data_IF_662041969987
#
_entry.id   IF_662041969987
#
_cell.length_a   1.000
_cell.length_b   1.000
_cell.length_c   1.000
_cell.angle_alpha   90.00
_cell.angle_beta   90.00
_cell.angle_gamma   90.00
#
_symmetry.space_group_name_H-M   'P 1'
#
loop_
_entity.id
_entity.type
_entity.pdbx_description
1 polymer ?
#
# COMPACT_ATOMS: atom_id res chain seq x y z
N UNK A 1 21.42 8.78 3.02
CA UNK A 1 19.95 8.29 2.34
C UNK A 1 18.94 9.43 3.01
N UNK A 2 18.50 9.36 1.84
CA UNK A 2 17.15 10.73 2.10
C UNK A 2 15.93 9.85 2.79
N UNK A 3 15.26 10.56 4.43
CA UNK A 3 14.23 10.00 4.10
C UNK A 3 13.25 9.69 3.57
N UNK A 4 12.69 8.16 3.11
CA UNK A 4 11.52 8.20 2.49
C UNK A 4 9.94 8.97 2.28
N UNK A 5 9.45 9.14 3.83
CA UNK A 5 8.62 9.66 4.42
C UNK A 5 8.43 10.88 3.83
N UNK A 6 7.33 11.60 3.41
CA UNK A 6 6.86 12.74 2.79
C UNK A 6 7.74 13.31 1.17
N UNK A 7 8.75 11.93 1.07
CA UNK A 7 9.39 11.93 -0.55
C UNK A 7 8.33 11.94 -2.09
N UNK A 8 8.67 12.13 -2.80
CA UNK A 8 7.98 12.18 -3.66
C UNK A 8 8.12 10.49 -4.19
N UNK A 9 6.77 9.85 -4.78
CA UNK A 9 6.78 8.72 -5.12
C UNK A 9 7.22 8.59 -6.35
N UNK A 10 8.50 7.88 -6.57
CA UNK A 10 9.34 7.47 -8.10
C UNK A 10 8.36 7.27 -9.02
N UNK A 11 8.79 7.66 -9.88
CA UNK A 11 7.94 7.43 -11.05
C UNK A 11 8.14 5.93 -11.89
N UNK A 12 7.27 5.62 -12.18
CA UNK A 12 6.92 4.28 -12.82
C UNK A 12 6.16 4.05 -14.07
N UNK A 13 6.17 2.90 -14.84
CA UNK A 13 5.34 3.34 -15.81
C UNK A 13 5.29 1.15 -15.85
N UNK A 14 4.30 0.72 -15.43
CA UNK A 14 4.39 -0.84 -15.76
C UNK A 14 2.77 -2.07 -15.62
N UNK A 15 3.27 -2.77 -16.44
CA UNK A 15 1.95 -3.65 -16.88
C UNK A 15 1.26 -4.32 -15.65
N UNK A 16 -0.40 -4.03 -15.84
CA UNK A 16 -0.89 -4.74 -14.77
C UNK A 16 -2.38 -5.74 -14.98
N UNK A 17 -2.45 -6.74 -14.45
CA UNK A 17 -4.03 -7.26 -14.71
C UNK A 17 -5.01 -6.54 -13.57
N UNK A 18 -5.93 -6.36 -14.11
CA UNK A 18 -7.21 -5.65 -13.41
C UNK A 18 -8.52 -5.86 -14.25
N UNK A 19 -9.64 -6.36 -13.79
CA UNK A 19 -11.10 -6.98 -13.73
C UNK A 19 -11.05 -7.47 -15.06
N UNK A 20 -9.96 -8.55 -15.41
CA UNK A 20 -10.11 -9.51 -16.60
C UNK A 20 -9.28 -8.73 -17.28
N UNK A 21 -8.87 -8.06 -17.69
CA UNK A 21 -8.04 -7.22 -19.09
C UNK A 21 -6.46 -6.59 -17.73
N UNK A 22 -5.76 -6.74 -19.19
CA UNK A 22 -4.51 -5.71 -19.19
C UNK A 22 -4.76 -4.58 -19.65
N UNK A 23 -3.95 -3.73 -18.83
CA UNK A 23 -3.76 -2.26 -18.55
C UNK A 23 -1.92 -2.22 -18.21
N UNK A 24 -1.64 -0.52 -18.43
CA UNK A 24 -0.63 0.28 -17.72
C UNK A 24 -0.74 1.15 -16.29
N UNK A 25 0.04 0.91 -16.13
CA UNK A 25 -0.58 1.71 -14.88
C UNK A 25 1.22 2.38 -14.46
N UNK A 26 0.44 3.43 -14.27
CA UNK A 26 1.58 5.12 -13.99
C UNK A 26 1.33 5.94 -12.98
N UNK A 27 2.47 6.50 -12.50
CA UNK A 27 1.73 7.56 -11.55
C UNK A 27 1.11 8.68 -11.73
N UNK A 28 0.19 9.00 -13.14
CA UNK A 28 -0.63 9.68 -13.49
C UNK A 28 -1.91 8.64 -12.74
N UNK A 29 -1.85 7.26 -13.04
CA UNK A 29 -3.50 6.47 -12.32
C UNK A 29 -3.31 6.90 -10.64
N UNK A 30 -2.65 7.42 -10.04
CA UNK A 30 -2.40 7.23 -8.77
C UNK A 30 -2.87 8.96 -7.99
N UNK A 31 -2.48 10.13 -8.86
CA UNK A 31 -2.37 11.37 -8.64
C UNK A 31 -4.04 11.96 -8.50
N UNK A 32 -4.13 12.69 -7.64
CA UNK A 32 -5.69 13.16 -7.11
C UNK A 32 -6.34 12.74 -6.42
N UNK A 33 -5.52 11.35 -5.61
CA UNK A 33 -6.04 10.13 -4.75
C UNK A 33 -5.30 9.65 -3.86
N UNK A 34 -5.66 9.11 -2.98
CA UNK A 34 -4.83 8.19 -1.63
C UNK A 34 -4.96 6.98 -2.54
N UNK A 35 -3.52 6.21 -2.47
CA UNK A 35 -3.36 4.99 -2.96
C UNK A 35 -2.43 3.90 -2.09
N UNK A 36 -2.71 3.43 -1.96
CA UNK A 36 -1.57 2.12 -1.43
C UNK A 36 -1.05 1.56 -2.15
N UNK A 37 -0.04 1.18 -2.29
CA UNK A 37 1.17 0.58 -3.17
C UNK A 37 1.43 -0.78 -1.98
N UNK A 38 1.58 -1.98 -2.22
CA UNK A 38 1.33 -3.23 -1.19
C UNK A 38 1.79 -4.16 -1.57
N UNK A 39 3.65 -3.83 -1.35
CA UNK A 39 4.21 -5.05 -2.26
C UNK A 39 4.51 -5.98 -1.63
N UNK A 40 4.75 -7.61 -2.21
CA UNK A 40 4.86 -8.72 -1.66
C UNK A 40 5.80 -9.62 -2.76
N UNK A 41 6.37 -10.96 -2.12
CA UNK A 41 7.51 -11.75 -2.55
C UNK A 41 7.08 -12.18 -4.21
N UNK A 42 6.08 -13.00 -4.34
CA UNK A 42 5.84 -13.95 -5.75
C UNK A 42 4.06 -14.40 -5.32
N UNK A 43 3.53 -14.48 -6.85
CA UNK A 43 2.36 -15.52 -6.89
C UNK A 43 3.21 -16.84 -6.35
N UNK A 44 1.23 -17.63 -5.94
CA UNK A 44 1.21 -18.84 -6.20
C UNK A 44 2.38 -19.30 -5.04
N UNK A 45 2.41 -18.57 -3.85
CA UNK A 45 3.16 -19.19 -2.32
C UNK A 45 2.15 -19.06 -1.25
N UNK A 46 2.35 -18.51 -0.04
CA UNK A 46 2.14 -19.54 0.95
C UNK A 46 1.18 -18.46 1.97
N UNK A 47 2.24 -16.86 2.24
CA UNK A 47 1.52 -16.42 3.22
C UNK A 47 1.18 -14.88 2.17
N UNK A 48 1.55 -14.73 0.89
CA UNK A 48 1.08 -13.84 -0.12
C UNK A 48 -0.31 -13.68 0.02
N UNK A 49 -0.97 -15.20 -0.33
CA UNK A 49 -2.49 -15.22 -1.07
C UNK A 49 -3.48 -14.64 0.58
N UNK A 50 -2.97 -15.15 1.37
CA UNK A 50 -3.50 -14.68 2.88
C UNK A 50 -3.82 -12.96 2.98
N UNK A 51 -2.66 -12.16 2.80
CA UNK A 51 -2.69 -10.83 2.80
C UNK A 51 -3.63 -10.09 1.55
N UNK A 52 -3.07 -10.55 0.49
CA UNK A 52 -4.09 -10.07 -0.51
C UNK A 52 -5.45 -10.33 -0.22
N UNK A 53 -6.16 -11.23 0.30
CA UNK A 53 -7.45 -11.77 0.20
C UNK A 53 -7.54 -10.79 1.52
N UNK A 54 -7.35 -10.71 3.00
CA UNK A 54 -7.70 -9.64 4.06
C UNK A 54 -7.84 -8.45 3.42
N UNK A 55 -6.60 -7.92 2.29
CA UNK A 55 -6.72 -6.65 1.51
C UNK A 55 -7.88 -6.39 0.80
N UNK A 56 -8.41 -7.21 -0.06
CA UNK A 56 -9.67 -7.74 -0.46
C UNK A 56 -10.92 -7.49 0.42
N UNK A 57 -10.97 -8.58 1.42
CA UNK A 57 -11.83 -8.17 2.56
C UNK A 57 -12.06 -6.96 2.97
N UNK A 58 -10.94 -5.93 3.48
CA UNK A 58 -11.35 -4.09 3.46
C UNK A 58 -11.35 -3.55 2.08
N UNK A 59 -11.37 -4.10 1.17
CA UNK A 59 -11.36 -3.16 -0.36
C UNK A 59 -12.30 -2.31 -0.37
N UNK A 60 -13.61 -2.78 -0.15
CA UNK A 60 -14.71 -1.46 0.05
C UNK A 60 -14.84 -0.46 1.15
N UNK A 61 -14.25 -0.99 2.26
CA UNK A 61 -13.61 0.28 3.48
C UNK A 61 -12.83 1.34 2.64
N UNK A 62 -11.50 0.46 1.73
CA UNK A 62 -10.28 1.60 1.53
C UNK A 62 -11.81 2.53 0.14
N UNK A 63 -11.86 1.79 -0.28
CA UNK A 63 -12.57 2.71 -1.68
C UNK A 63 -13.54 3.76 -1.13
N UNK A 64 -14.48 3.62 0.07
CA UNK A 64 -15.35 4.51 1.06
C UNK A 64 -14.61 5.75 1.04
N UNK A 65 -13.19 5.54 1.22
CA UNK A 65 -12.31 6.56 2.11
C UNK A 65 -11.77 7.14 0.81
N UNK A 66 -11.55 6.84 -0.43
CA UNK A 66 -11.18 7.74 -1.72
C UNK A 66 -10.18 7.00 -2.01
N UNK A 67 -9.67 5.68 -1.58
CA UNK A 67 -8.29 5.07 -1.17
C UNK A 67 -8.07 3.65 -2.47
N UNK A 68 -7.17 3.60 -3.16
CA UNK A 68 -6.93 2.76 -4.28
C UNK A 68 -5.92 2.09 -3.85
N UNK A 69 -6.06 0.71 -3.83
CA UNK A 69 -5.15 -0.32 -3.82
C UNK A 69 -4.25 -0.77 -4.98
N UNK A 70 -3.40 -0.79 -4.59
CA UNK A 70 -2.45 -1.58 -5.73
C UNK A 70 -1.27 -2.71 -5.61
N UNK A 71 -1.58 -3.77 -5.65
CA UNK A 71 -0.75 -5.07 -5.13
C UNK A 71 0.24 -4.76 -6.15
N UNK A 72 1.40 -5.40 -5.90
CA UNK A 72 3.15 -5.06 -6.50
C UNK A 72 3.96 -6.41 -6.20
N UNK A 73 4.18 -7.42 -7.25
CA UNK A 73 5.22 -8.26 -6.96
C UNK A 73 5.98 -8.34 -8.45
N UNK A 74 7.48 -8.85 -8.47
CA UNK A 74 8.24 -8.96 -9.66
C UNK A 74 7.27 -10.02 -10.73
N UNK A 75 6.44 -10.52 -10.62
CA UNK A 75 5.78 -11.21 -11.36
C UNK A 75 4.85 -10.43 -12.81
N UNK A 76 5.07 -11.62 -13.69
CA UNK A 76 4.24 -11.02 -15.07
C UNK A 76 2.97 -10.88 -15.08
N UNK A 77 2.10 -9.79 -15.85
CA UNK A 77 0.75 -9.64 -15.69
C UNK A 77 0.09 -10.83 -16.02
N UNK A 78 1.48 -11.73 -16.62
CA UNK A 78 0.23 -13.26 -17.46
C UNK A 78 0.09 -14.10 -16.15
N UNK A 79 1.14 -14.30 -15.47
CA UNK A 79 0.89 -15.01 -14.09
C UNK A 79 0.10 -14.11 -13.10
N UNK A 80 0.05 -13.01 -12.95
CA UNK A 80 -1.15 -12.50 -11.90
C UNK A 80 -2.60 -13.18 -12.26
N UNK A 81 -2.80 -12.46 -13.69
CA UNK A 81 -4.36 -13.62 -14.64
C UNK A 81 -3.98 -14.84 -14.14
N UNK A 82 -3.28 -15.64 -14.46
CA UNK A 82 -3.49 -16.86 -14.09
C UNK A 82 -3.36 -17.52 -12.82
N UNK A 83 -2.76 -16.82 -11.80
CA UNK A 83 -3.12 -16.79 -10.57
C UNK A 83 -4.73 -16.71 -9.97
N UNK A 84 -5.35 -15.30 -10.59
CA UNK A 84 -6.17 -14.60 -10.40
C UNK A 84 -7.52 -15.51 -10.58
N UNK A 85 -7.59 -16.46 -11.86
CA UNK A 85 -8.36 -17.01 -12.62
C UNK A 85 -8.13 -18.93 -11.74
N UNK A 86 -7.01 -19.14 -11.48
CA UNK A 86 -6.87 -20.18 -11.10
C UNK A 86 -6.95 -20.18 -9.45
N UNK A 87 -7.06 -19.53 -8.68
CA UNK A 87 -7.06 -19.51 -7.37
C UNK A 87 -8.41 -19.05 -6.51
N UNK A 88 -9.29 -20.16 -5.99
CA UNK A 88 -10.94 -19.46 -5.20
C UNK A 88 -10.20 -18.02 -4.37
N UNK A 89 -9.32 -18.24 -3.48
CA UNK A 89 -9.06 -17.27 -3.18
C UNK A 89 -8.60 -15.76 -3.38
N UNK A 90 -7.27 -15.97 -4.58
CA UNK A 90 -7.28 -14.58 -4.96
C UNK A 90 -8.60 -14.60 -6.25
N UNK A 91 -9.22 -14.91 -6.65
CA UNK A 91 -10.27 -14.53 -7.70
C UNK A 91 -10.88 -13.37 -6.62
N UNK A 92 -11.00 -13.07 -5.12
CA UNK A 92 -11.65 -12.13 -4.77
C UNK A 92 -11.03 -10.75 -5.20
N UNK A 93 -9.72 -10.63 -5.31
CA UNK A 93 -9.31 -9.66 -5.48
C UNK A 93 -9.80 -8.70 -6.57
N UNK A 94 -10.13 -7.55 -6.63
CA UNK A 94 -10.82 -6.56 -7.28
C UNK A 94 -10.03 -4.98 -7.23
N UNK A 95 -8.89 -5.13 -6.78
CA UNK A 95 -7.54 -3.81 -7.28
C UNK A 95 -6.57 -4.61 -7.86
N UNK A 96 -6.42 -3.34 -8.83
CA UNK A 96 -4.86 -3.79 -9.84
C UNK A 96 -3.71 -4.65 -9.40
N UNK A 97 -3.54 -5.73 -9.78
CA UNK A 97 -1.94 -6.51 -9.33
C UNK A 97 -1.31 -6.10 -10.67
N UNK A 98 -0.41 -4.98 -10.08
CA UNK A 98 1.00 -4.47 -11.04
C UNK A 98 2.09 -5.57 -10.62
N UNK A 99 2.26 -5.52 -11.92
CA UNK A 99 4.20 -6.49 -12.73
C UNK A 99 5.24 -5.67 -12.68
N UNK A 100 5.92 -5.57 -11.41
CA UNK A 100 7.33 -4.98 -11.57
C UNK A 100 8.25 -5.78 -12.01
N UNK A 101 8.17 -6.16 -13.39
CA UNK A 101 9.48 -7.39 -13.82
C UNK A 101 10.59 -7.16 -13.91
N UNK A 102 10.61 -5.61 -13.79
CA UNK A 102 12.09 -5.34 -13.89
C UNK A 102 12.98 -5.35 -12.65
N UNK A 103 12.51 -4.95 -11.48
CA UNK A 103 12.02 -4.83 -9.77
C UNK A 103 12.32 -3.41 -9.56
N UNK A 104 12.19 -2.53 -11.15
CA UNK A 104 12.53 -1.48 -10.67
C UNK A 104 11.63 -0.33 -9.76
N UNK A 105 10.68 -0.45 -9.92
CA UNK A 105 9.62 0.17 -8.71
C UNK A 105 10.32 -0.55 -7.20
N UNK A 106 10.24 -1.81 -7.08
CA UNK A 106 11.24 -2.22 -5.87
C UNK A 106 11.54 -1.57 -5.52
N UNK A 107 13.09 -1.53 -6.14
CA UNK A 107 14.40 -0.86 -5.95
C UNK A 107 14.32 0.61 -5.08
N UNK A 108 13.40 1.10 -6.51
CA UNK A 108 13.67 2.73 -5.97
C UNK A 108 12.93 3.39 -4.69
N UNK A 109 11.96 2.03 -4.15
CA UNK A 109 11.06 2.15 -2.95
C UNK A 109 11.69 1.46 -1.73
N UNK A 110 12.98 0.40 -2.02
CA UNK A 110 13.89 0.46 -1.39
C UNK A 110 13.29 -1.40 -0.65
N UNK A 111 12.75 -2.42 -1.63
CA UNK A 111 12.13 -3.02 -0.74
C UNK A 111 12.57 -4.25 -1.98
N UNK A 112 13.50 -4.15 -3.15
CA UNK A 112 13.78 -5.72 -3.68
C UNK A 112 15.21 -6.01 -2.95
N UNK A 113 15.06 -7.18 -3.00
CA UNK A 113 16.00 -8.38 -2.61
C UNK A 113 16.37 -9.39 -4.04
N UNK A 114 17.99 -8.70 -4.16
CA UNK A 114 18.45 -8.67 -5.17
C UNK A 114 18.91 -10.28 -5.79
N UNK A 115 18.93 -10.87 -4.20
CA UNK A 115 19.55 -12.13 -4.34
C UNK A 115 18.56 -13.19 -4.33
N UNK A 116 17.11 -12.41 -4.67
CA UNK A 116 15.87 -13.46 -4.84
C UNK A 116 15.06 -13.05 -6.33
N UNK A 117 15.57 -11.91 -6.40
CA UNK A 117 14.96 -11.58 -7.66
C UNK A 117 13.08 -10.80 -7.02
N UNK A 118 12.96 -11.06 -5.53
CA UNK A 118 11.72 -10.38 -5.30
C UNK A 118 11.49 -8.93 -4.59
N UNK A 119 10.23 -9.02 -3.89
CA UNK A 119 9.84 -8.33 -3.01
C UNK A 119 10.31 -8.36 -1.33
N UNK A 120 10.74 -7.77 -0.24
CA UNK A 120 10.23 -7.67 0.79
C UNK A 120 8.47 -7.17 0.90
N UNK A 121 7.75 -7.41 1.78
CA UNK A 121 6.41 -7.25 2.31
C UNK A 121 6.44 -5.51 2.37
N UNK A 122 6.78 -4.90 1.77
CA UNK A 122 6.13 -3.07 1.67
C UNK A 122 4.90 -3.01 1.92
N UNK A 123 4.75 -1.76 2.35
CA UNK A 123 3.53 -0.94 2.41
C UNK A 123 3.54 0.64 2.21
N UNK A 124 3.29 1.18 1.48
CA UNK A 124 3.38 2.93 0.92
C UNK A 124 2.13 3.30 0.82
N UNK A 125 1.75 3.95 1.69
CA UNK A 125 0.54 4.80 1.88
C UNK A 125 0.57 6.26 1.10
N UNK A 126 0.27 6.26 -0.07
CA UNK A 126 0.83 7.98 -0.56
C UNK A 126 -0.64 8.95 -1.19
N UNK A 127 -0.36 10.07 -0.55
CA UNK A 127 -1.59 10.94 -0.81
C UNK A 127 -1.26 11.48 -2.06
N UNK A 128 -2.62 12.42 -2.43
CA UNK A 128 -2.84 12.52 -3.45
C UNK A 128 -1.90 13.97 -4.04
N UNK A 129 -0.83 14.14 -3.83
CA UNK A 129 0.08 14.97 -4.21
C UNK A 129 1.06 14.05 -4.34
N UNK A 130 1.05 12.54 -4.30
CA UNK A 130 1.94 11.67 -4.58
C UNK A 130 3.23 11.56 -3.86
N UNK A 131 3.01 12.37 -2.46
CA UNK A 131 3.77 12.02 -1.57
C UNK A 131 3.69 10.60 -0.69
N UNK A 132 4.61 9.70 0.11
CA UNK A 132 4.47 8.90 1.09
C UNK A 132 4.30 9.35 2.55
N UNK A 133 3.10 8.88 2.86
CA UNK A 133 2.92 9.21 4.00
C UNK A 133 3.03 8.44 5.01
N UNK A 134 2.88 7.11 4.54
CA UNK A 134 3.20 5.96 5.77
C UNK A 134 3.73 5.05 4.92
N UNK A 135 5.08 4.25 5.67
CA UNK A 135 5.49 3.08 5.46
C UNK A 135 5.20 1.65 6.40
N UNK A 136 5.87 0.64 6.05
CA UNK A 136 5.50 -0.54 6.37
C UNK A 136 6.39 -1.64 5.88
N UNK A 137 7.16 -1.80 6.67
CA UNK A 137 8.16 -2.86 5.83
C UNK A 137 7.91 -4.30 6.99
N UNK A 138 7.77 -5.12 6.17
CA UNK A 138 8.20 -6.58 6.85
C UNK A 138 8.87 -7.66 6.40
N UNK A 139 9.48 -8.50 7.14
CA UNK A 139 10.07 -9.61 6.80
C UNK A 139 9.12 -10.32 5.79
N UNK A 140 9.20 -11.00 5.34
CA UNK A 140 8.57 -11.92 4.06
C UNK A 140 8.18 -13.59 4.76
N UNK A 141 8.63 -13.32 5.79
CA UNK A 141 7.65 -14.63 7.12
C UNK A 141 6.79 -13.98 8.23
N UNK A 142 6.82 -12.57 7.90
CA UNK A 142 5.74 -11.81 8.29
C UNK A 142 4.48 -11.33 7.94
N UNK A 143 3.03 -11.90 7.75
CA UNK A 143 1.85 -11.50 7.71
C UNK A 143 1.64 -9.74 8.18
N UNK A 144 1.02 -9.09 7.15
CA UNK A 144 0.36 -7.58 7.64
C UNK A 144 -1.18 -7.88 7.73
N UNK A 145 -1.86 -6.99 8.21
CA UNK A 145 -2.99 -6.70 8.82
C UNK A 145 -3.37 -5.38 8.25
N UNK A 146 -4.45 -5.67 7.54
CA UNK A 146 -5.43 -4.83 6.38
C UNK A 146 -5.92 -3.69 7.37
N UNK A 147 -6.50 -4.55 9.21
CA UNK A 147 -7.31 -3.50 9.26
C UNK A 147 -6.16 -2.55 10.19
N UNK A 148 -4.96 -2.46 11.08
CA UNK A 148 -3.87 -1.56 11.29
C UNK A 148 -3.29 -0.53 9.80
N UNK A 149 -3.74 -1.43 8.85
CA UNK A 149 -3.21 -0.37 8.02
C UNK A 149 -4.44 0.13 7.45
N UNK A 150 -5.86 -0.47 7.87
CA UNK A 150 -6.88 0.93 7.58
C UNK A 150 -6.81 2.01 8.38
N UNK A 151 -6.37 1.59 9.59
CA UNK A 151 -6.61 2.73 10.84
C UNK A 151 -5.15 3.64 10.34
N UNK A 152 -4.25 3.21 9.91
CA UNK A 152 -3.01 3.94 9.57
C UNK A 152 -3.85 5.25 8.48
N UNK A 153 -4.46 4.47 7.85
CA UNK A 153 -4.71 5.39 6.61
C UNK A 153 -5.82 6.77 7.30
N UNK A 154 -6.70 6.29 7.56
CA UNK A 154 -7.76 7.21 8.47
C UNK A 154 -6.72 8.21 9.15
N UNK A 155 -5.91 7.47 9.97
CA UNK A 155 -4.61 8.95 10.62
C UNK A 155 -4.14 9.89 9.34
N UNK A 156 -3.34 9.19 8.34
CA UNK A 156 -2.95 10.01 7.82
C UNK A 156 -3.98 11.11 7.05
N UNK A 157 -4.94 10.42 6.66
CA UNK A 157 -5.82 11.32 5.91
C UNK A 157 -6.76 12.52 6.91
N UNK A 158 -7.00 12.20 7.58
CA UNK A 158 -7.70 13.26 9.14
C UNK A 158 -6.52 14.01 9.55
N UNK A 159 -5.21 13.69 9.67
CA UNK A 159 -3.97 14.88 9.74
C UNK A 159 -3.86 15.88 8.51
N UNK A 160 -4.08 15.17 7.41
CA UNK A 160 -4.15 15.93 5.85
C UNK A 160 -4.82 17.31 5.56
N UNK A 161 -6.26 16.98 7.01
CA UNK A 161 -7.02 17.75 6.95
C UNK A 161 -7.33 18.63 7.66
N UNK A 162 -6.90 18.28 8.77
CA UNK A 162 -6.64 19.10 9.85
C UNK A 162 -5.78 19.69 10.39
N UNK A 163 -4.94 20.51 10.13
CA UNK A 163 -3.95 21.59 10.29
C UNK A 163 -3.49 21.82 11.77
N UNK A 164 -2.88 21.32 12.55
CA UNK A 164 -2.28 21.94 14.22
C UNK A 164 -2.58 20.58 14.59
N UNK A 165 -3.55 19.37 14.11
CA UNK A 165 -3.82 18.02 15.23
C UNK A 165 -3.48 17.00 14.86
N UNK A 166 -2.69 16.42 16.21
CA UNK A 166 -2.12 15.10 15.94
C UNK A 166 -3.10 13.89 16.53
N UNK A 167 -2.78 12.72 15.59
CA UNK A 167 -3.36 11.52 15.99
C UNK A 167 -2.43 10.84 16.95
N UNK A 168 -2.92 10.48 18.42
CA UNK A 168 -2.13 10.38 19.25
C UNK A 168 -2.21 8.45 19.16
N UNK A 169 -1.10 7.52 19.82
CA UNK A 169 -0.96 6.26 19.88
C UNK A 169 -2.26 5.96 19.96
N UNK A 170 -2.54 4.55 19.58
CA UNK A 170 -3.90 3.53 18.97
C UNK A 170 -5.22 4.69 18.44
N UNK A 171 -5.11 6.15 18.07
CA UNK A 171 -6.45 6.44 17.46
C UNK A 171 -6.63 6.03 16.85
N UNK A 172 -8.21 6.47 16.51
CA UNK A 172 -8.71 5.40 15.99
C UNK A 172 -10.03 6.69 15.43
N UNK A 173 -10.30 6.71 14.35
CA UNK A 173 -11.36 7.49 13.71
C UNK A 173 -12.85 7.60 14.60
N UNK A 174 -12.67 9.38 14.71
CA UNK A 174 -13.88 9.53 15.95
C UNK A 174 -13.06 9.94 16.74
N UNK A 175 -12.44 9.25 17.78
CA UNK A 175 -11.17 9.57 18.58
C UNK A 175 -11.36 11.02 19.38
N UNK A 176 -10.63 11.41 20.16
CA UNK A 176 -9.83 12.32 20.59
C UNK A 176 -8.54 12.81 20.12
N UNK A 177 -8.13 13.73 19.60
CA UNK A 177 -6.92 14.33 18.99
C UNK A 177 -6.05 15.44 20.23
N UNK A 178 -4.78 15.64 19.37
CA UNK A 178 -4.29 16.36 20.52
C UNK A 178 -4.01 18.13 19.64
N UNK A 179 -3.97 19.01 20.56
CA UNK A 179 -3.48 19.94 19.63
C UNK A 179 -2.01 20.51 20.55
N UNK A 180 -0.78 20.12 19.61
CA UNK A 180 0.41 20.56 20.28
C UNK A 180 0.63 21.89 20.68
N UNK A 181 0.73 22.14 21.95
CA UNK A 181 0.85 23.51 22.80
C UNK A 181 2.22 23.42 23.94
N UNK A 182 2.54 24.45 23.75
CA UNK A 182 4.18 24.15 25.37
C UNK A 182 3.17 23.75 26.21
N UNK A 183 1.64 24.26 26.54
CA UNK A 183 0.77 23.88 27.92
C UNK A 183 0.89 21.81 28.10
N UNK A 184 0.99 21.70 27.16
CA UNK A 184 0.99 20.14 27.00
C UNK A 184 2.26 19.08 27.46
N UNK A 185 3.13 19.90 27.62
CA UNK A 185 4.90 19.83 27.69
C UNK A 185 4.98 19.00 28.98
N UNK A 186 5.02 17.72 29.18
CA UNK A 186 5.02 17.21 30.60
C UNK A 186 4.12 16.63 30.96
N UNK A 187 2.48 16.69 30.48
CA UNK A 187 1.03 16.83 31.01
C UNK A 187 0.53 15.68 30.47
N UNK A 188 0.98 14.80 29.37
CA UNK A 188 0.43 14.03 28.56
C UNK A 188 0.90 12.37 29.09
#
# INVERSE_FOLDING_TARGET
MEPILNSQLPEFSVQAFHNGAFKTVTNNDLKGKWAILFFYPADFTFVCPTELVDMAEKYDQFKAMGVEIYSVSTDSHFVHKAWHDTSESIRKIQYPMLADTTGALSRALGVYIEEEGMAYRGTFVVNPEGKIKVVELNDNNIGRDASELLRKVEAAQFVATHDGEVCPAKWKKGESTLKPSIDLVGKI
#
